data_IF_369296058372
#
_entry.id   IF_369296058372
#
_cell.length_a   1.000
_cell.length_b   1.000
_cell.length_c   1.000
_cell.angle_alpha   90.00
_cell.angle_beta   90.00
_cell.angle_gamma   90.00
#
_symmetry.space_group_name_H-M   'P 1'
#
loop_
_entity.id
_entity.type
_entity.pdbx_description
1 polymer ?
#
# COMPACT_ATOMS: atom_id res chain seq x y z
N UNK A 1 -27.79 -8.67 -8.23
CA UNK A 1 -27.12 -8.23 -6.59
C UNK A 1 -26.58 -7.12 -7.22
N UNK A 2 -26.92 -5.97 -6.41
CA UNK A 2 -25.86 -4.92 -6.31
C UNK A 2 -24.75 -4.91 -5.43
N UNK A 3 -23.40 -5.10 -6.37
CA UNK A 3 -22.41 -5.03 -5.38
C UNK A 3 -22.22 -3.86 -4.59
N UNK A 4 -22.44 -3.59 -3.43
CA UNK A 4 -21.85 -2.67 -2.34
C UNK A 4 -20.83 -1.94 -2.62
N UNK A 5 -21.02 -0.72 -3.13
CA UNK A 5 -20.23 0.22 -3.80
C UNK A 5 -19.71 0.93 -1.80
N UNK A 6 -18.88 0.32 -1.87
CA UNK A 6 -18.02 0.12 -0.18
C UNK A 6 -17.14 1.49 -0.18
N UNK A 7 -16.75 2.00 -1.37
CA UNK A 7 -16.47 3.48 -1.21
C UNK A 7 -16.84 4.57 -1.17
N UNK A 8 -18.22 4.42 -1.39
CA UNK A 8 -19.08 6.20 -1.00
C UNK A 8 -18.88 6.42 0.52
N UNK A 9 -18.28 5.56 1.09
CA UNK A 9 -18.33 5.86 2.83
C UNK A 9 -16.91 6.41 2.88
N UNK A 10 -15.95 6.43 2.73
CA UNK A 10 -14.43 6.79 3.09
C UNK A 10 -14.55 8.26 3.42
N UNK A 11 -14.12 8.54 4.44
CA UNK A 11 -13.61 10.22 4.76
C UNK A 11 -12.30 10.59 3.74
N UNK A 12 -12.62 11.92 3.53
CA UNK A 12 -11.52 12.53 2.72
C UNK A 12 -10.13 12.14 3.03
N UNK A 13 -9.19 12.40 3.89
CA UNK A 13 -8.39 11.37 4.94
C UNK A 13 -7.61 10.23 3.95
N UNK A 14 -8.64 9.57 4.23
CA UNK A 14 -8.87 8.01 3.72
C UNK A 14 -8.89 7.85 2.21
N UNK A 15 -9.66 8.63 1.42
CA UNK A 15 -9.14 9.19 0.38
C UNK A 15 -8.10 9.32 -0.55
N UNK A 16 -7.33 10.45 0.12
CA UNK A 16 -6.05 11.11 0.15
C UNK A 16 -5.48 10.00 0.37
N UNK A 17 -5.14 9.26 1.64
CA UNK A 17 -4.22 8.06 1.50
C UNK A 17 -4.33 6.97 0.57
N UNK A 18 -5.63 6.89 -0.03
CA UNK A 18 -5.34 5.95 -0.72
C UNK A 18 -4.70 6.00 -2.04
N UNK A 19 -5.09 7.39 -2.66
CA UNK A 19 -4.42 7.56 -3.83
C UNK A 19 -3.14 8.00 -3.72
N UNK A 20 -2.50 8.22 -2.30
CA UNK A 20 -0.98 8.00 -2.48
C UNK A 20 -0.16 6.92 -1.85
N UNK A 21 -1.58 5.47 -1.84
CA UNK A 21 -0.53 4.36 -1.32
C UNK A 21 -0.44 3.89 -2.89
N UNK A 22 -1.84 4.31 -4.06
CA UNK A 22 -2.07 3.87 -5.45
C UNK A 22 -0.63 4.63 -6.20
N UNK A 23 -0.43 5.22 -5.87
CA UNK A 23 0.68 6.19 -6.89
C UNK A 23 2.58 6.22 -6.46
N UNK A 24 2.02 5.79 -5.16
CA UNK A 24 3.73 5.07 -4.55
C UNK A 24 4.01 3.62 -5.30
N UNK A 25 2.31 2.95 -5.33
CA UNK A 25 2.36 1.54 -5.73
C UNK A 25 2.65 1.50 -7.34
N UNK A 26 2.02 2.31 -8.43
CA UNK A 26 2.44 2.20 -9.28
C UNK A 26 3.98 2.98 -9.56
N UNK A 27 4.57 4.30 -8.64
CA UNK A 27 6.04 4.26 -9.42
C UNK A 27 6.89 3.06 -8.80
N UNK A 28 6.93 2.82 -7.78
CA UNK A 28 7.78 1.41 -7.64
C UNK A 28 7.94 0.31 -8.66
N UNK A 29 6.56 -0.38 -8.82
CA UNK A 29 6.28 -1.42 -9.85
C UNK A 29 6.78 -0.58 -10.98
N UNK A 30 6.76 0.81 -11.49
CA UNK A 30 7.70 0.92 -13.30
C UNK A 30 9.01 0.61 -13.02
N UNK A 31 9.49 1.40 -11.95
CA UNK A 31 11.09 1.34 -11.48
C UNK A 31 11.53 -0.63 -11.42
N UNK A 32 10.92 -1.36 -10.81
CA UNK A 32 10.76 -2.43 -10.77
C UNK A 32 11.00 -3.42 -11.62
N UNK A 33 9.97 -2.44 -12.31
CA UNK A 33 10.05 -3.75 -14.05
C UNK A 33 11.23 -2.86 -15.27
N UNK A 34 11.62 -2.07 -14.74
CA UNK A 34 13.43 -1.53 -15.57
C UNK A 34 14.26 -2.64 -15.32
N UNK A 35 14.20 -2.56 -13.98
CA UNK A 35 15.17 -3.10 -13.13
C UNK A 35 15.54 -4.76 -13.26
N UNK A 36 14.35 -5.14 -13.16
CA UNK A 36 14.46 -6.77 -12.98
C UNK A 36 14.00 -7.87 -14.06
N UNK A 37 14.78 -7.13 -15.81
CA UNK A 37 15.02 -7.76 -16.33
C UNK A 37 13.64 -8.70 -17.39
N UNK A 38 12.44 -7.92 -16.51
CA UNK A 38 10.96 -8.84 -17.28
C UNK A 38 10.90 -9.24 -18.18
N UNK A 39 10.46 -10.62 -18.72
CA UNK A 39 10.83 -11.14 -20.35
C UNK A 39 9.42 -10.74 -20.78
N UNK A 40 8.27 -9.63 -20.37
CA UNK A 40 7.21 -9.79 -21.08
C UNK A 40 6.63 -8.70 -20.72
N UNK A 41 7.04 -7.46 -21.57
CA UNK A 41 6.58 -6.05 -21.13
C UNK A 41 5.63 -5.44 -21.83
N UNK A 42 4.88 -6.26 -22.35
CA UNK A 42 3.47 -6.05 -22.65
C UNK A 42 1.90 -5.91 -21.62
N UNK A 43 2.70 -7.30 -20.66
CA UNK A 43 2.13 -7.96 -19.64
C UNK A 43 2.03 -6.76 -18.43
N UNK A 44 3.18 -6.59 -18.01
CA UNK A 44 3.62 -4.97 -17.58
C UNK A 44 3.38 -3.90 -17.54
N UNK A 45 3.33 -3.68 -18.89
CA UNK A 45 2.75 -2.38 -18.89
C UNK A 45 0.61 -2.40 -19.01
N UNK A 46 0.44 -3.47 -19.81
CA UNK A 46 -1.01 -3.70 -18.60
C UNK A 46 -1.37 -3.52 -17.80
N UNK A 47 -0.57 -4.54 -16.49
CA UNK A 47 -0.05 -4.12 -15.25
C UNK A 47 -0.52 -2.73 -14.72
N UNK A 48 0.83 -1.77 -15.24
CA UNK A 48 0.77 -0.64 -14.54
C UNK A 48 -0.84 0.17 -15.06
N UNK A 49 -1.25 -0.21 -16.22
CA UNK A 49 -2.45 0.44 -16.44
C UNK A 49 -3.54 0.32 -15.31
N UNK A 50 -3.04 -1.27 -15.05
CA UNK A 50 -4.56 -1.83 -13.98
C UNK A 50 -4.44 -1.00 -12.98
N UNK A 51 -3.25 -1.29 -12.15
CA UNK A 51 -3.28 -0.50 -10.83
C UNK A 51 -3.37 1.14 -11.26
N UNK A 52 -3.30 1.78 -11.75
CA UNK A 52 -3.72 3.22 -12.14
C UNK A 52 -5.45 3.34 -11.95
N UNK A 53 -6.04 2.44 -12.61
CA UNK A 53 -7.64 1.92 -12.91
C UNK A 53 -7.91 1.92 -11.36
N UNK A 54 -7.06 1.08 -10.35
CA UNK A 54 -7.78 1.01 -9.10
C UNK A 54 -8.74 1.78 -8.56
N UNK A 55 -10.10 1.53 -8.06
CA UNK A 55 -10.89 2.72 -7.63
C UNK A 55 -10.93 1.85 -5.98
N UNK A 56 -10.06 1.07 -5.30
CA UNK A 56 -10.16 0.85 -4.38
C UNK A 56 -9.16 -0.21 -3.56
N UNK A 57 -8.89 -0.15 -2.45
CA UNK A 57 -7.60 -0.69 -1.69
C UNK A 57 -7.71 -2.18 -1.86
N UNK A 58 -8.91 -3.16 -1.54
CA UNK A 58 -8.60 -4.54 -1.63
C UNK A 58 -8.36 -4.70 -3.15
N UNK A 59 -8.87 -4.25 -3.84
CA UNK A 59 -8.34 -4.11 -5.65
C UNK A 59 -7.31 -4.15 -6.20
N UNK A 60 -6.56 -2.72 -5.18
CA UNK A 60 -5.09 -2.68 -5.29
C UNK A 60 -4.21 -4.02 -4.79
N UNK A 61 -4.61 -4.39 -3.84
CA UNK A 61 -4.12 -5.17 -3.31
C UNK A 61 -4.02 -6.75 -3.58
N UNK A 62 -4.88 -7.30 -4.33
CA UNK A 62 -5.24 -8.12 -5.04
C UNK A 62 -4.05 -8.25 -6.54
N UNK A 63 -4.40 -7.09 -6.69
CA UNK A 63 -3.03 -6.97 -8.04
C UNK A 63 -1.90 -7.12 -7.98
N UNK A 64 -1.39 -6.74 -6.45
CA UNK A 64 -0.14 -6.83 -6.44
C UNK A 64 -0.20 -8.16 -5.82
N UNK A 65 -1.04 -8.78 -5.32
CA UNK A 65 -0.05 -10.40 -5.28
C UNK A 65 -0.45 -11.08 -6.86
N UNK A 66 -1.05 -10.45 -7.57
CA UNK A 66 -0.75 -10.68 -8.86
C UNK A 66 0.64 -10.69 -9.10
N UNK A 67 1.01 -9.41 -9.14
CA UNK A 67 2.10 -8.98 -9.59
C UNK A 67 3.21 -9.66 -8.72
N UNK A 68 3.26 -10.22 -7.90
CA UNK A 68 4.21 -10.65 -6.55
C UNK A 68 4.06 -12.56 -7.72
N UNK A 69 3.20 -13.17 -8.08
CA UNK A 69 3.00 -14.24 -8.14
C UNK A 69 3.86 -14.67 -9.77
N UNK A 70 3.67 -13.20 -10.47
CA UNK A 70 4.53 -13.38 -12.07
C UNK A 70 6.37 -12.71 -11.63
N UNK A 71 6.75 -12.91 -10.12
CA UNK A 71 7.87 -12.81 -9.59
C UNK A 71 8.49 -11.52 -9.78
N UNK A 72 7.55 -10.23 -9.55
CA UNK A 72 8.32 -9.05 -8.84
C UNK A 72 7.88 -8.84 -7.18
N UNK A 73 9.19 -9.72 -6.87
CA UNK A 73 8.55 -10.27 -5.44
C UNK A 73 8.47 -9.20 -4.41
N UNK A 74 9.48 -7.85 -4.62
CA UNK A 74 9.51 -7.05 -3.81
C UNK A 74 8.01 -5.90 -3.43
N UNK A 75 7.50 -6.59 -4.50
CA UNK A 75 5.86 -5.75 -4.02
C UNK A 75 4.75 -6.35 -2.72
N UNK A 76 5.14 -7.33 -2.24
CA UNK A 76 4.79 -7.85 -1.08
C UNK A 76 5.68 -6.97 0.19
N UNK A 77 6.53 -6.66 0.05
CA UNK A 77 7.03 -5.56 0.99
C UNK A 77 6.71 -4.46 1.22
N UNK A 78 5.43 -4.16 0.33
CA UNK A 78 4.74 -3.01 0.45
C UNK A 78 3.54 -3.42 1.26
N UNK A 79 2.97 -4.73 1.91
CA UNK A 79 1.91 -5.36 2.73
C UNK A 79 1.88 -4.28 3.72
N UNK A 80 3.01 -3.67 4.06
CA UNK A 80 2.67 -2.56 5.26
C UNK A 80 1.67 -1.60 4.84
N UNK A 81 1.78 -0.89 3.89
CA UNK A 81 1.41 0.41 3.45
C UNK A 81 -0.79 -0.05 3.27
N UNK A 82 -1.00 -1.27 2.78
CA UNK A 82 -2.23 -1.88 2.92
C UNK A 82 -2.53 -2.23 4.39
N UNK A 83 -1.36 -2.60 5.70
CA UNK A 83 -2.12 -2.69 6.99
C UNK A 83 -2.20 -1.40 7.57
N UNK A 84 -1.39 -0.10 6.94
CA UNK A 84 -1.51 1.09 7.54
C UNK A 84 -2.62 1.63 6.80
N UNK A 85 -3.26 1.54 5.90
CA UNK A 85 -4.58 1.88 5.50
C UNK A 85 -5.53 1.20 6.56
N UNK A 86 -5.61 0.38 6.48
CA UNK A 86 -6.84 -0.70 7.65
C UNK A 86 -6.78 -0.11 9.15
N UNK A 87 -5.48 0.24 9.54
CA UNK A 87 -5.08 0.98 11.11
C UNK A 87 -5.42 2.39 10.88
N UNK A 88 -5.42 3.17 9.68
CA UNK A 88 -5.76 4.35 9.36
C UNK A 88 -7.21 4.51 9.78
N UNK A 89 -8.33 3.50 8.63
CA UNK A 89 -9.21 3.75 8.57
C UNK A 89 -10.22 3.41 10.07
N UNK A 90 -9.54 2.37 10.67
CA UNK A 90 -10.04 2.14 12.31
C UNK A 90 -9.93 2.96 13.12
N UNK A 91 -8.65 3.47 13.28
CA UNK A 91 -8.17 3.57 14.68
C UNK A 91 -8.02 5.79 14.49
N UNK A 92 -7.51 5.71 13.22
CA UNK A 92 -6.72 7.49 12.99
C UNK A 92 -8.18 8.13 12.41
N UNK A 93 -8.68 9.07 13.14
CA UNK A 93 -10.08 9.90 12.84
C UNK A 93 -9.13 11.38 12.64
N UNK A 94 -8.21 11.49 11.70
CA UNK A 94 -7.79 12.59 10.87
C UNK A 94 -8.23 12.96 9.69
N UNK A 95 -9.05 14.74 9.65
CA UNK A 95 -9.58 15.42 9.04
C UNK A 95 -8.94 15.42 7.02
N UNK A 96 -7.42 14.96 7.27
CA UNK A 96 -6.83 15.34 6.31
C UNK A 96 -5.40 14.82 6.48
N UNK A 97 -5.15 14.28 5.18
CA UNK A 97 -3.43 13.20 5.28
C UNK A 97 -2.53 14.17 6.00
N UNK A 98 -2.49 15.19 5.86
CA UNK A 98 -1.30 16.56 6.30
C UNK A 98 -1.17 16.93 7.68
N UNK A 99 -2.12 15.86 8.25
CA UNK A 99 -2.37 16.32 9.55
C UNK A 99 -2.12 15.25 10.88
N UNK A 100 -1.50 13.79 9.75
CA UNK A 100 -0.99 12.47 10.32
C UNK A 100 0.32 13.42 10.40
N UNK A 101 0.91 12.60 12.11
CA UNK A 101 2.10 13.36 12.83
C UNK A 101 3.15 11.50 12.53
N UNK A 102 4.20 12.32 13.58
CA UNK A 102 5.03 10.68 13.36
C UNK A 102 4.47 10.23 14.89
N UNK A 103 4.06 10.76 15.50
CA UNK A 103 3.85 9.49 16.79
C UNK A 103 2.50 8.66 16.40
N UNK A 104 2.11 8.95 15.65
CA UNK A 104 0.24 8.26 15.16
C UNK A 104 1.14 7.00 13.98
N UNK A 105 2.49 7.80 13.58
CA UNK A 105 3.21 6.45 12.81
C UNK A 105 3.35 5.37 13.53
N UNK A 106 3.84 6.28 14.43
CA UNK A 106 4.99 5.38 15.77
C UNK A 106 4.06 4.43 16.43
N UNK A 107 2.74 4.85 17.02
CA UNK A 107 1.62 4.10 17.44
C UNK A 107 1.54 2.85 16.30
N UNK A 108 1.36 3.39 15.05
CA UNK A 108 0.79 2.34 14.17
C UNK A 108 1.98 1.25 14.16
N UNK A 109 3.36 1.20 14.07
CA UNK A 109 4.48 0.42 14.06
C UNK A 109 4.11 -0.27 15.41
N UNK A 110 4.31 -0.13 16.49
CA UNK A 110 4.39 -0.22 18.05
C UNK A 110 3.41 -1.12 18.11
N UNK A 111 2.14 -1.12 17.67
CA UNK A 111 0.76 -2.20 17.36
C UNK A 111 0.92 -3.32 16.39
N UNK A 112 1.39 -2.69 15.29
CA UNK A 112 2.28 -3.86 14.25
C UNK A 112 2.71 -4.72 14.91
N UNK A 113 3.86 -4.40 15.56
CA UNK A 113 5.21 -5.12 15.98
C UNK A 113 4.57 -5.83 17.11
N UNK A 114 3.63 -5.53 18.21
CA UNK A 114 2.83 -6.36 19.09
C UNK A 114 2.35 -7.54 17.98
N UNK A 115 1.33 -7.35 17.12
CA UNK A 115 0.40 -8.17 17.02
C UNK A 115 1.00 -9.08 16.07
N UNK A 116 1.97 -8.74 15.49
CA UNK A 116 3.11 -9.67 13.89
C UNK A 116 3.76 -10.53 14.70
N UNK A 117 4.08 -10.56 16.35
CA UNK A 117 5.51 -10.80 16.83
C UNK A 117 6.36 -10.75 16.15
N UNK A 118 6.92 -9.48 15.82
CA UNK A 118 7.97 -8.88 14.49
C UNK A 118 9.19 -8.68 15.53
N UNK A 119 9.74 -10.10 15.84
CA UNK A 119 11.00 -9.92 16.74
C UNK A 119 12.29 -9.59 15.54
N UNK A 120 12.12 -8.87 14.48
CA UNK A 120 13.51 -8.45 13.71
C UNK A 120 13.21 -7.31 13.37
N UNK A 121 15.02 -6.70 13.70
CA UNK A 121 14.65 -4.78 14.06
C UNK A 121 14.96 -4.81 12.06
N UNK A 122 15.54 -5.78 11.19
CA UNK A 122 16.07 -5.37 9.67
C UNK A 122 14.12 -5.46 9.33
N UNK A 123 13.07 -6.03 9.49
CA UNK A 123 11.52 -5.75 8.92
C UNK A 123 11.38 -5.33 9.49
N UNK A 124 11.47 -3.98 10.64
CA UNK A 124 10.48 -3.33 11.41
C UNK A 124 11.03 -2.20 10.37
N UNK A 125 12.70 -1.62 10.52
CA UNK A 125 13.35 -0.49 9.64
C UNK A 125 12.75 -0.61 8.25
N UNK A 126 12.95 -1.84 7.46
CA UNK A 126 11.83 -1.83 6.39
C UNK A 126 10.27 -1.12 6.02
N UNK A 127 9.73 -1.43 7.49
CA UNK A 127 8.50 -0.73 7.17
C UNK A 127 8.50 0.49 7.71
N UNK A 128 9.09 0.86 8.39
CA UNK A 128 9.51 2.26 8.40
C UNK A 128 10.27 3.24 7.31
N UNK A 129 10.75 2.71 6.60
CA UNK A 129 11.07 2.84 5.48
C UNK A 129 10.04 3.14 4.13
N UNK A 130 8.96 1.93 3.78
CA UNK A 130 8.09 1.75 3.40
C UNK A 130 6.90 2.83 3.82
N UNK A 131 6.57 3.26 4.94
CA UNK A 131 5.53 4.51 5.82
C UNK A 131 6.08 5.73 5.20
N UNK A 132 7.47 6.24 5.11
CA UNK A 132 8.13 7.31 4.96
C UNK A 132 8.64 7.55 3.43
N UNK A 133 8.45 6.70 2.49
CA UNK A 133 7.82 7.28 1.36
C UNK A 133 7.15 7.27 0.27
N UNK A 134 5.73 7.31 1.88
CA UNK A 134 4.61 7.61 1.19
C UNK A 134 4.54 9.40 1.32
N UNK A 135 4.68 9.64 2.94
CA UNK A 135 4.50 10.77 3.54
C UNK A 135 6.31 11.66 3.17
#
# INVERSE_FOLDING_TARGET
>A
MKKSNDNNALARSQRELFVGIRDFIVFKFKRMVVFNGVRDFTKMKFLSIELGKCENIKDLEKLCHTIYNQGTKHILMMRVVFLFFDYFCKHLKVKRLRLLNEEMLVNFLFELAKQRKINSMAKMAKYVMYIRQIF
#
